data_IF_436035374176
#
_entry.id   IF_436035374176
#
_cell.length_a   1.000
_cell.length_b   1.000
_cell.length_c   1.000
_cell.angle_alpha   90.00
_cell.angle_beta   90.00
_cell.angle_gamma   90.00
#
_symmetry.space_group_name_H-M   'P 1'
#
loop_
_entity.id
_entity.type
_entity.pdbx_description
1 polymer ?
#
# COMPACT_ATOMS: atom_id res chain seq x y z
N UNK A 1 1.05 -11.83 -15.29
CA UNK A 1 0.86 -13.58 -14.36
C UNK A 1 0.90 -14.87 -14.89
N UNK A 2 1.81 -15.34 -14.36
CA UNK A 2 1.94 -17.05 -15.64
C UNK A 2 0.70 -18.06 -14.48
N UNK A 3 -0.11 -18.68 -14.97
CA UNK A 3 -1.12 -19.46 -15.02
C UNK A 3 -0.44 -20.14 -13.57
N UNK A 4 0.87 -20.99 -14.16
CA UNK A 4 1.34 -21.96 -12.71
C UNK A 4 2.24 -21.11 -11.77
N UNK A 5 2.33 -19.51 -11.87
CA UNK A 5 2.17 -18.80 -10.53
C UNK A 5 1.37 -18.68 -9.59
N UNK A 6 0.09 -18.97 -10.36
CA UNK A 6 -1.02 -18.54 -9.64
C UNK A 6 -1.66 -19.94 -8.65
N UNK A 7 -1.13 -21.20 -9.64
CA UNK A 7 -1.51 -22.37 -9.07
C UNK A 7 -0.61 -22.92 -7.76
N UNK A 8 0.48 -22.48 -7.88
CA UNK A 8 1.58 -22.52 -6.90
C UNK A 8 1.41 -21.21 -5.67
N UNK A 9 0.76 -20.33 -5.94
CA UNK A 9 0.22 -19.56 -4.50
C UNK A 9 -0.47 -20.11 -3.89
N UNK A 10 -1.92 -20.60 -4.58
CA UNK A 10 -2.77 -21.68 -4.13
C UNK A 10 -2.39 -22.53 -3.07
N UNK A 11 -1.38 -23.31 -3.51
CA UNK A 11 -1.26 -24.71 -3.06
C UNK A 11 -0.27 -23.81 -1.56
N UNK A 12 0.70 -22.57 -1.71
CA UNK A 12 1.99 -22.29 -0.88
C UNK A 12 0.96 -21.97 0.19
N UNK A 13 -0.03 -21.45 -0.41
CA UNK A 13 -0.99 -20.60 0.99
C UNK A 13 -1.99 -21.49 1.71
N UNK A 14 -1.72 -22.20 1.30
CA UNK A 14 -2.74 -23.72 1.88
C UNK A 14 -1.85 -24.31 2.66
N UNK A 15 -0.59 -24.75 2.18
CA UNK A 15 0.37 -25.47 2.96
C UNK A 15 0.83 -24.49 3.90
N UNK A 16 1.01 -23.38 3.96
CA UNK A 16 1.53 -22.52 4.91
C UNK A 16 0.15 -22.49 6.22
N UNK A 17 -1.23 -22.31 5.78
CA UNK A 17 -2.20 -21.82 6.91
C UNK A 17 -1.76 -23.52 7.60
N UNK A 18 -1.84 -24.78 6.81
CA UNK A 18 -1.79 -25.70 7.34
C UNK A 18 -0.78 -25.99 8.45
N UNK A 19 0.49 -25.20 7.83
CA UNK A 19 1.59 -25.78 8.68
C UNK A 19 1.72 -24.25 9.91
N UNK A 20 0.56 -23.24 9.99
CA UNK A 20 0.59 -22.61 10.74
C UNK A 20 -0.27 -22.75 12.27
N UNK A 21 -1.04 -23.66 11.89
CA UNK A 21 -2.48 -24.33 13.15
C UNK A 21 -2.27 -25.44 12.84
N UNK A 22 -0.74 -26.33 12.78
CA UNK A 22 -0.50 -28.13 12.81
C UNK A 22 -0.85 -28.30 14.59
N UNK A 23 -1.52 -29.16 14.30
CA UNK A 23 -1.14 -29.64 15.80
C UNK A 23 -0.12 -30.38 16.47
N UNK A 24 0.76 -30.22 17.55
CA UNK A 24 1.04 -31.34 18.47
C UNK A 24 1.18 -32.46 17.93
N UNK A 25 2.07 -33.04 17.35
CA UNK A 25 2.23 -34.73 16.34
C UNK A 25 3.47 -35.32 17.87
N UNK A 26 3.00 -36.91 18.08
CA UNK A 26 3.80 -37.59 19.05
C UNK A 26 3.08 -37.60 20.27
N UNK A 27 3.25 -38.37 21.36
CA UNK A 27 3.29 -38.68 22.81
C UNK A 27 3.78 -37.64 23.43
N UNK A 28 2.69 -37.47 24.50
CA UNK A 28 3.35 -36.04 25.38
C UNK A 28 4.90 -36.80 25.99
N UNK A 29 5.62 -35.72 26.30
CA UNK A 29 7.03 -36.38 26.81
C UNK A 29 7.75 -37.40 26.24
N UNK A 30 7.29 -37.40 24.71
CA UNK A 30 8.62 -38.19 23.96
C UNK A 30 9.50 -37.64 23.73
N UNK A 31 11.04 -37.58 23.35
CA UNK A 31 11.85 -36.77 22.54
C UNK A 31 11.52 -36.80 21.12
N UNK A 32 10.55 -37.40 20.71
CA UNK A 32 10.30 -37.66 19.62
C UNK A 32 8.91 -36.36 19.00
N UNK A 33 8.62 -35.47 20.17
CA UNK A 33 7.74 -34.64 19.96
C UNK A 33 7.37 -33.39 19.20
N UNK A 34 6.83 -33.70 18.48
CA UNK A 34 6.86 -32.36 17.38
C UNK A 34 5.81 -31.30 17.75
N UNK A 35 6.23 -30.08 18.78
CA UNK A 35 5.50 -29.09 19.30
C UNK A 35 4.54 -28.56 17.50
N UNK A 36 3.17 -27.88 18.10
CA UNK A 36 2.35 -27.16 17.33
C UNK A 36 2.98 -25.96 17.51
N UNK A 37 2.84 -24.90 16.74
CA UNK A 37 2.69 -23.84 16.75
C UNK A 37 1.47 -22.56 17.16
N UNK A 38 0.73 -23.00 16.56
CA UNK A 38 -1.21 -21.93 16.86
C UNK A 38 -1.87 -22.86 16.84
N UNK A 39 -3.02 -22.91 17.66
CA UNK A 39 -4.57 -23.23 17.66
C UNK A 39 -5.04 -23.18 16.46
N UNK A 40 -6.08 -23.90 15.90
CA UNK A 40 -7.03 -23.15 14.90
C UNK A 40 -7.70 -21.87 15.12
N UNK A 41 -8.16 -21.99 16.45
CA UNK A 41 -9.07 -20.80 16.41
C UNK A 41 -7.91 -19.45 16.71
N UNK A 42 -6.69 -19.63 16.61
CA UNK A 42 -5.66 -18.63 16.47
C UNK A 42 -5.59 -18.18 15.51
N UNK A 43 -6.38 -18.61 14.32
CA UNK A 43 -6.66 -18.12 12.82
C UNK A 43 -6.83 -16.98 12.63
N UNK A 44 -6.19 -15.88 12.12
CA UNK A 44 -7.47 -14.30 11.69
C UNK A 44 -8.18 -14.21 10.73
N UNK A 45 -8.68 -13.59 11.08
CA UNK A 45 -9.44 -13.04 9.57
C UNK A 45 -8.74 -13.25 8.41
N UNK A 46 -7.88 -12.43 8.42
CA UNK A 46 -7.13 -11.75 7.29
C UNK A 46 -6.06 -13.03 6.84
N UNK A 47 -5.46 -13.58 7.91
CA UNK A 47 -4.90 -15.43 7.30
C UNK A 47 -5.84 -16.61 6.52
N UNK A 48 -7.56 -16.44 6.75
CA UNK A 48 -8.15 -16.85 6.49
C UNK A 48 -8.23 -16.53 4.59
N UNK A 49 -8.77 -15.21 4.52
CA UNK A 49 -8.46 -14.23 3.50
C UNK A 49 -7.45 -14.31 2.73
N UNK A 50 -6.22 -14.21 3.69
CA UNK A 50 -5.21 -14.70 2.64
C UNK A 50 -5.02 -16.02 2.16
N UNK A 51 -4.91 -17.36 2.73
CA UNK A 51 -4.95 -18.39 2.01
C UNK A 51 -6.26 -19.12 1.08
N UNK A 52 -7.49 -18.42 1.50
CA UNK A 52 -8.88 -19.13 0.41
C UNK A 52 -8.95 -18.16 -0.25
N UNK A 53 -9.17 -16.61 0.36
CA UNK A 53 -10.00 -15.68 -1.13
C UNK A 53 -8.92 -15.03 -2.00
N UNK A 54 -7.78 -14.46 -1.41
CA UNK A 54 -6.92 -14.04 -1.99
C UNK A 54 -6.19 -14.99 -3.40
N UNK A 55 -5.90 -16.05 -3.45
CA UNK A 55 -6.03 -17.16 -4.81
C UNK A 55 -7.11 -16.74 -5.40
N UNK A 56 -8.41 -16.83 -4.96
CA UNK A 56 -9.40 -17.11 -5.80
C UNK A 56 -9.57 -15.48 -6.63
N UNK A 57 -9.79 -14.23 -5.79
CA UNK A 57 -9.67 -13.07 -6.50
C UNK A 57 -8.34 -13.20 -7.77
N UNK A 58 -7.39 -13.32 -7.38
CA UNK A 58 -6.56 -13.39 -8.25
C UNK A 58 -6.49 -14.10 -9.60
N UNK A 59 -7.20 -14.94 -9.41
CA UNK A 59 -7.76 -16.18 -11.08
C UNK A 59 -8.83 -14.98 -11.86
N UNK A 60 -9.62 -14.79 -10.96
CA UNK A 60 -10.88 -13.84 -11.52
C UNK A 60 -10.25 -12.37 -12.41
N UNK A 61 -8.76 -11.79 -11.24
CA UNK A 61 -8.96 -10.49 -11.67
C UNK A 61 -8.04 -10.57 -13.56
N UNK A 62 -7.10 -11.80 -13.22
CA UNK A 62 -6.50 -12.72 -14.45
C UNK A 62 -7.72 -12.40 -15.69
N UNK A 63 -8.77 -13.38 -15.31
CA UNK A 63 -9.64 -13.41 -16.17
C UNK A 63 -10.19 -12.01 -16.68
N UNK A 64 -10.30 -10.89 -16.31
CA UNK A 64 -10.82 -9.86 -16.70
C UNK A 64 -10.02 -9.06 -17.38
N UNK A 65 -8.41 -9.37 -17.09
CA UNK A 65 -7.24 -8.72 -17.64
C UNK A 65 -6.85 -7.70 -16.31
N UNK A 66 -6.83 -7.52 -15.78
CA UNK A 66 -6.85 -7.09 -14.76
C UNK A 66 -6.07 -6.93 -13.34
N UNK A 67 -5.03 -6.03 -13.22
CA UNK A 67 -3.61 -6.32 -12.11
C UNK A 67 -4.45 -5.68 -10.62
N UNK A 68 -3.76 -6.54 -9.59
CA UNK A 68 -3.96 -6.15 -8.24
C UNK A 68 -3.41 -4.84 -7.68
N UNK A 69 -1.98 -4.37 -8.64
CA UNK A 69 -1.66 -2.84 -8.30
C UNK A 69 -3.01 -1.54 -8.75
N UNK A 70 -4.35 -2.65 -9.65
CA UNK A 70 -5.05 -1.46 -9.28
C UNK A 70 -6.71 -1.20 -8.33
N UNK A 71 -6.19 -1.98 -7.43
CA UNK A 71 -6.67 -2.38 -6.05
C UNK A 71 -5.92 -1.88 -4.97
N UNK A 72 -5.05 -0.95 -5.29
CA UNK A 72 -3.91 -0.71 -4.35
C UNK A 72 -4.02 0.76 -3.94
N UNK A 73 -4.17 1.42 -2.46
CA UNK A 73 -4.36 2.42 -2.01
C UNK A 73 -3.15 3.28 -2.01
N UNK A 74 -1.85 2.87 -2.35
CA UNK A 74 -0.49 3.19 -2.33
C UNK A 74 -0.21 4.47 -3.06
N UNK A 75 -1.26 4.92 -4.11
CA UNK A 75 -1.24 6.16 -5.10
C UNK A 75 -1.69 7.31 -4.21
N UNK A 76 -2.81 6.75 -3.09
CA UNK A 76 -3.78 7.73 -2.26
C UNK A 76 -2.86 8.20 -1.28
N UNK A 77 -2.42 7.24 -0.60
CA UNK A 77 -1.21 7.66 0.27
C UNK A 77 -0.22 8.43 0.01
N UNK A 78 0.52 8.48 -1.18
CA UNK A 78 1.52 8.98 -1.43
C UNK A 78 1.12 10.53 -2.02
N UNK A 79 -0.26 10.76 -2.55
CA UNK A 79 -0.75 12.09 -2.67
C UNK A 79 -0.87 12.57 -1.22
N UNK A 80 -1.65 11.99 0.12
CA UNK A 80 -1.75 12.49 0.57
C UNK A 80 -0.38 12.99 1.51
N UNK A 81 0.40 12.15 1.14
CA UNK A 81 1.74 12.78 1.68
C UNK A 81 2.81 13.95 1.02
N UNK A 82 2.11 13.92 -0.12
CA UNK A 82 3.03 14.89 -0.82
C UNK A 82 2.11 16.52 -0.50
N UNK A 83 1.01 16.35 -0.37
CA UNK A 83 0.02 17.50 0.08
C UNK A 83 0.42 17.97 1.24
N UNK A 84 0.18 17.29 2.39
CA UNK A 84 0.69 17.38 3.72
C UNK A 84 2.78 17.98 3.73
N UNK A 85 3.67 17.57 2.69
CA UNK A 85 4.87 18.23 3.09
C UNK A 85 4.51 19.11 2.17
N UNK A 86 4.17 19.71 1.13
CA UNK A 86 3.95 20.99 0.10
C UNK A 86 3.52 21.85 0.85
N UNK A 87 2.17 21.59 0.92
CA UNK A 87 1.43 23.20 1.52
C UNK A 87 1.41 23.07 2.83
N UNK A 88 2.06 22.25 4.23
CA UNK A 88 1.57 22.20 5.49
C UNK A 88 3.01 22.70 5.85
N UNK A 89 3.83 22.77 5.08
CA UNK A 89 5.60 22.82 5.87
C UNK A 89 6.36 21.41 6.38
N UNK A 90 5.56 20.27 6.12
CA UNK A 90 5.87 18.74 6.77
C UNK A 90 5.19 18.59 7.64
N UNK A 91 5.13 17.79 8.71
CA UNK A 91 4.18 17.37 9.69
C UNK A 91 4.22 17.87 10.72
N UNK A 92 4.84 19.16 11.00
CA UNK A 92 4.13 20.75 12.00
C UNK A 92 3.14 21.07 11.00
N UNK A 93 2.24 22.00 11.91
CA UNK A 93 1.06 22.19 11.70
C UNK A 93 1.23 24.01 11.28
N UNK A 94 2.51 24.27 10.80
CA UNK A 94 2.71 26.00 10.19
C UNK A 94 2.50 25.69 9.01
N UNK A 95 1.70 26.43 8.77
CA UNK A 95 0.68 26.91 7.46
C UNK A 95 1.65 28.18 6.83
N UNK A 96 1.70 27.93 5.43
CA UNK A 96 2.26 28.80 4.30
C UNK A 96 1.16 30.35 4.17
N UNK A 97 1.79 31.30 4.87
CA UNK A 97 1.19 32.68 4.93
C UNK A 97 1.30 33.28 3.78
N UNK A 98 0.52 32.61 2.95
CA UNK A 98 0.15 33.76 1.79
C UNK A 98 -0.92 34.38 1.60
N UNK A 99 -1.52 34.52 2.61
CA UNK A 99 -3.08 35.20 2.95
C UNK A 99 -4.09 34.17 1.99
N UNK A 100 -3.99 33.01 1.66
CA UNK A 100 -4.99 32.33 0.58
C UNK A 100 -5.29 30.76 1.50
N UNK A 101 -6.15 30.32 1.86
CA UNK A 101 -6.41 29.12 2.30
C UNK A 101 -5.77 28.20 1.63
N UNK A 102 -5.21 26.73 2.26
CA UNK A 102 -4.99 26.15 1.98
C UNK A 102 -5.28 25.26 0.74
N UNK A 103 -6.89 24.93 0.69
CA UNK A 103 -7.46 24.79 0.22
C UNK A 103 -7.19 24.95 -1.65
N UNK A 104 -7.07 26.55 -1.59
CA UNK A 104 -6.80 27.60 -3.09
C UNK A 104 -5.93 26.54 -3.27
N UNK A 105 -4.85 26.72 -2.78
CA UNK A 105 -3.13 26.42 -3.53
C UNK A 105 -3.45 25.26 -3.62
N UNK A 106 -4.08 24.12 -3.01
CA UNK A 106 -4.35 23.00 -3.29
C UNK A 106 -4.66 22.86 -4.42
N UNK A 107 -6.31 22.93 -4.75
CA UNK A 107 -6.67 23.37 -5.93
C UNK A 107 -5.81 24.25 -7.39
N UNK A 108 -5.28 25.26 -6.74
CA UNK A 108 -4.23 25.39 -7.98
C UNK A 108 -3.74 24.90 -8.56
N UNK A 109 -3.03 24.72 -7.58
CA UNK A 109 -1.35 23.64 -8.33
C UNK A 109 -1.99 21.92 -9.07
N UNK A 110 -2.93 20.95 -8.39
CA UNK A 110 -3.79 20.09 -9.19
C UNK A 110 -4.15 20.53 -10.74
N UNK A 111 -4.75 21.51 -10.72
CA UNK A 111 -5.63 22.13 -11.97
C UNK A 111 -4.57 22.18 -12.71
N UNK A 112 -3.25 23.28 -12.45
CA UNK A 112 -2.09 23.33 -13.84
C UNK A 112 -1.59 22.35 -13.57
N UNK A 113 -1.51 21.59 -12.84
CA UNK A 113 -0.80 20.06 -13.14
C UNK A 113 -1.89 18.91 -14.39
N UNK A 114 -2.84 18.97 -14.11
CA UNK A 114 -4.20 18.89 -15.18
C UNK A 114 -3.81 19.37 -16.83
N UNK A 115 -3.79 20.97 -16.21
CA UNK A 115 -3.68 21.66 -17.43
C UNK A 115 -2.13 21.23 -18.08
N UNK A 116 -1.03 20.77 -17.59
CA UNK A 116 0.15 20.71 -18.29
C UNK A 116 -0.18 19.04 -19.03
N UNK A 117 -0.87 18.47 -18.39
CA UNK A 117 -1.03 17.18 -18.87
C UNK A 117 -1.53 17.25 -19.90
N UNK A 118 -2.92 17.74 -20.26
CA UNK A 118 -4.18 17.62 -21.25
C UNK A 118 -2.88 18.60 -22.83
N UNK A 119 -2.30 19.73 -21.85
CA UNK A 119 -1.97 20.47 -23.60
C UNK A 119 -0.13 19.91 -23.67
N UNK A 120 -0.10 18.63 -23.33
CA UNK A 120 1.38 17.51 -23.31
C UNK A 120 2.54 18.65 -23.07
N UNK A 121 2.40 19.85 -22.52
CA UNK A 121 3.87 20.81 -21.93
C UNK A 121 4.53 20.20 -21.35
N UNK A 122 5.47 20.18 -21.39
CA UNK A 122 7.05 19.79 -20.99
C UNK A 122 6.94 20.37 -19.39
N UNK A 123 6.95 19.28 -18.43
CA UNK A 123 6.71 19.71 -17.07
C UNK A 123 8.25 20.20 -16.29
N UNK A 124 8.14 21.17 -16.49
CA UNK A 124 10.01 21.36 -15.94
C UNK A 124 9.44 21.86 -14.50
N UNK A 125 9.84 20.62 -13.78
CA UNK A 125 9.55 20.76 -12.19
C UNK A 125 10.86 21.75 -11.62
N UNK A 126 11.22 22.83 -11.83
CA UNK A 126 11.57 23.39 -10.76
C UNK A 126 11.21 23.29 -9.44
N UNK A 127 12.18 22.18 -8.76
CA UNK A 127 11.62 22.24 -7.36
C UNK A 127 12.27 23.40 -6.56
N UNK A 128 11.43 24.49 -6.67
CA UNK A 128 11.82 25.67 -6.12
C UNK A 128 11.87 25.09 -4.33
N UNK A 129 13.02 24.79 -4.40
CA UNK A 129 13.82 24.59 -2.52
C UNK A 129 13.67 26.56 -2.67
N UNK A 130 12.29 26.36 -1.73
CA UNK A 130 12.21 27.90 -1.13
C UNK A 130 13.11 27.89 -0.18
N UNK A 131 14.23 28.32 -0.37
CA UNK A 131 15.33 28.97 0.72
C UNK A 131 14.70 29.61 1.60
N UNK A 132 15.11 29.11 2.42
CA UNK A 132 14.81 29.77 3.80
C UNK A 132 15.43 30.93 4.61
N UNK A 133 16.63 31.40 3.49
CA UNK A 133 17.51 32.35 3.92
C UNK A 133 17.13 33.73 3.38
N UNK A 134 16.36 34.11 2.80
CA UNK A 134 15.59 35.68 2.63
C UNK A 134 15.07 36.31 3.73
N UNK A 135 15.92 36.29 5.17
CA UNK A 135 15.53 37.72 6.25
C UNK A 135 16.40 39.23 5.67
N UNK A 136 15.96 39.61 4.83
CA UNK A 136 16.76 41.21 5.03
C UNK A 136 16.92 41.52 6.54
N UNK A 137 18.04 42.08 7.15
CA UNK A 137 17.84 43.16 8.21
C UNK A 137 18.74 44.45 7.64
#
# INVERSE_FOLDING_TARGET
MQIKKLINLKSDTQNWICTFYRPTQGHMNSGTQIPGLYRKDDVTPYMHVFAKHVPQFMRQLKEIGLSLRTFSTSSIEKKNHNHVCLFFGGTTMGGRTDGKSVVYNIMSFENRQLFYLINNTPKKIIARNIDVNNKES
#
